data_IF_240170574171
#
_entry.id   IF_240170574171
#
_cell.length_a   1.000
_cell.length_b   1.000
_cell.length_c   1.000
_cell.angle_alpha   90.00
_cell.angle_beta   90.00
_cell.angle_gamma   90.00
#
_symmetry.space_group_name_H-M   'P 1'
#
loop_
_entity.id
_entity.type
_entity.pdbx_description
1 polymer ?
#
# COMPACT_ATOMS: atom_id res chain seq x y z
N UNK A 1 11.09 -9.92 -11.18
CA UNK A 1 9.44 -10.20 -11.34
C UNK A 1 8.85 -11.15 -9.82
N UNK A 2 7.71 -10.54 -10.23
CA UNK A 2 6.74 -11.65 -8.24
C UNK A 2 8.07 -12.98 -7.87
N UNK A 3 7.84 -13.64 -9.20
CA UNK A 3 8.65 -15.03 -8.68
C UNK A 3 10.21 -14.98 -8.36
N UNK A 4 10.55 -13.21 -8.07
CA UNK A 4 11.85 -13.36 -7.25
C UNK A 4 11.96 -12.95 -5.83
N UNK A 5 10.67 -12.56 -5.58
CA UNK A 5 10.10 -12.08 -3.88
C UNK A 5 9.63 -13.33 -3.33
N UNK A 6 9.71 -14.68 -3.94
CA UNK A 6 8.89 -15.55 -2.77
C UNK A 6 9.91 -16.43 -1.64
N UNK A 7 11.08 -16.54 -2.01
CA UNK A 7 11.75 -16.32 -1.26
C UNK A 7 12.12 -15.77 0.21
N UNK A 8 12.16 -13.96 -0.19
CA UNK A 8 12.14 -13.20 0.69
C UNK A 8 10.40 -12.82 1.45
N UNK A 9 9.26 -13.37 0.74
CA UNK A 9 8.34 -13.78 1.39
C UNK A 9 8.06 -14.64 2.43
N UNK A 10 8.50 -16.67 2.35
CA UNK A 10 8.60 -16.61 3.35
C UNK A 10 9.74 -16.65 4.61
N UNK A 11 10.51 -16.08 4.40
CA UNK A 11 11.27 -15.80 5.55
C UNK A 11 11.02 -14.84 6.63
N UNK A 12 10.02 -13.37 5.93
CA UNK A 12 9.04 -12.65 6.60
C UNK A 12 8.18 -13.43 7.05
N UNK A 13 7.59 -14.44 6.40
CA UNK A 13 6.42 -15.19 7.02
C UNK A 13 6.50 -15.87 8.20
N UNK A 14 7.47 -16.63 8.24
CA UNK A 14 8.47 -17.01 9.39
C UNK A 14 8.73 -15.96 10.51
N UNK A 15 9.40 -14.67 10.32
CA UNK A 15 9.35 -13.73 11.37
C UNK A 15 7.85 -13.86 12.10
N UNK A 16 6.55 -13.79 10.99
CA UNK A 16 5.57 -13.45 11.34
C UNK A 16 5.08 -15.00 12.57
N UNK A 17 5.37 -15.88 12.42
CA UNK A 17 5.10 -16.97 13.13
C UNK A 17 6.10 -17.26 14.88
N UNK A 18 6.88 -16.20 14.57
CA UNK A 18 7.87 -16.07 15.73
C UNK A 18 7.12 -14.94 16.58
N UNK A 19 7.11 -13.63 15.94
CA UNK A 19 6.58 -12.71 16.23
C UNK A 19 5.58 -11.79 15.05
N UNK A 20 3.98 -12.60 14.97
CA UNK A 20 2.94 -11.68 14.44
C UNK A 20 2.74 -10.28 14.61
N UNK A 21 3.67 -9.69 15.47
CA UNK A 21 3.47 -7.91 15.58
C UNK A 21 4.69 -7.10 14.74
N UNK A 22 5.56 -8.31 14.50
CA UNK A 22 7.04 -8.25 13.67
C UNK A 22 6.41 -6.82 12.51
N UNK A 23 6.58 -5.68 12.75
CA UNK A 23 6.58 -4.18 12.10
C UNK A 23 7.31 -4.41 10.66
N UNK A 24 8.69 -4.86 10.26
CA UNK A 24 9.48 -4.92 9.45
C UNK A 24 8.59 -6.08 8.84
N UNK A 25 8.54 -7.43 9.70
CA UNK A 25 7.74 -8.14 8.44
C UNK A 25 6.66 -7.85 7.84
N UNK A 26 5.74 -7.26 8.56
CA UNK A 26 4.33 -7.01 8.51
C UNK A 26 4.19 -5.79 7.17
N UNK A 27 5.40 -4.71 7.61
CA UNK A 27 5.39 -4.08 6.55
C UNK A 27 5.94 -4.51 4.62
N UNK A 28 7.00 -5.32 4.64
CA UNK A 28 7.74 -5.98 3.60
C UNK A 28 6.45 -6.96 3.34
N UNK A 29 5.91 -7.77 3.79
CA UNK A 29 4.90 -8.76 3.30
C UNK A 29 3.55 -7.45 2.60
N UNK A 30 3.66 -6.42 3.01
CA UNK A 30 2.20 -5.90 2.67
C UNK A 30 3.06 -5.06 1.34
N UNK A 31 3.65 -4.71 0.80
CA UNK A 31 4.69 -4.44 0.05
C UNK A 31 4.62 -5.13 -1.26
N UNK A 32 4.98 -6.61 -0.86
CA UNK A 32 5.12 -7.79 -1.66
C UNK A 32 3.67 -7.63 -2.24
N UNK A 33 2.32 -7.63 -1.56
CA UNK A 33 0.82 -7.84 -1.73
C UNK A 33 0.75 -6.87 -2.55
N UNK A 34 1.05 -5.61 -2.28
CA UNK A 34 0.98 -4.21 -3.51
C UNK A 34 1.14 -5.15 -4.85
N UNK A 35 2.52 -5.00 -4.65
CA UNK A 35 3.56 -5.46 -6.13
C UNK A 35 2.84 -6.64 -6.76
N UNK A 36 1.94 -7.36 -6.01
CA UNK A 36 0.93 -8.37 -6.76
C UNK A 36 -0.63 -8.08 -6.86
N UNK A 37 -0.85 -6.80 -6.67
CA UNK A 37 -2.23 -5.73 -6.51
C UNK A 37 -2.80 -6.69 -6.28
N UNK A 38 -2.82 -7.37 -5.00
CA UNK A 38 -3.25 -8.04 -3.67
C UNK A 38 -3.68 -7.07 -2.86
N UNK A 39 -4.74 -6.04 -3.34
CA UNK A 39 -4.18 -4.76 -2.09
C UNK A 39 -5.19 -5.12 -1.25
N UNK A 40 -5.95 -5.94 -1.08
CA UNK A 40 -6.86 -6.48 0.48
C UNK A 40 -5.76 -7.28 1.61
N UNK A 41 -4.68 -7.94 0.95
CA UNK A 41 -4.15 -8.52 1.85
C UNK A 41 -2.86 -7.29 1.98
N UNK A 42 -2.45 -6.31 1.32
CA UNK A 42 -1.29 -5.45 1.60
C UNK A 42 -2.39 -4.63 3.08
N UNK A 43 -3.48 -3.86 2.58
CA UNK A 43 -4.28 -3.35 3.64
C UNK A 43 -3.90 -4.04 5.44
N UNK A 44 -4.09 -5.31 5.05
CA UNK A 44 -4.22 -6.39 6.09
C UNK A 44 -2.70 -6.11 7.41
N UNK A 45 -1.92 -6.44 6.25
CA UNK A 45 -0.51 -6.32 6.81
C UNK A 45 0.04 -5.16 7.19
N UNK A 46 -0.31 -3.84 6.55
CA UNK A 46 -0.06 -2.56 6.22
C UNK A 46 -0.84 -1.62 7.83
N UNK A 47 -1.90 -2.39 8.03
CA UNK A 47 -2.92 -1.75 9.11
C UNK A 47 -2.01 -2.06 10.44
N UNK A 48 -1.64 -3.23 10.87
CA UNK A 48 -1.02 -4.18 11.64
C UNK A 48 0.37 -3.64 11.79
N UNK A 49 1.09 -3.14 11.02
CA UNK A 49 2.54 -2.47 11.08
C UNK A 49 2.22 -0.72 11.27
N UNK A 50 1.23 -0.22 11.10
CA UNK A 50 0.38 1.11 11.31
C UNK A 50 0.49 1.35 12.70
N UNK A 51 -0.46 0.36 13.24
CA UNK A 51 -0.50 0.10 14.63
C UNK A 51 0.72 0.07 15.27
N UNK A 52 1.75 -0.32 15.05
CA UNK A 52 2.40 -0.76 16.16
C UNK A 52 3.71 0.60 15.87
N UNK A 53 3.89 1.40 14.63
CA UNK A 53 4.49 2.35 14.20
C UNK A 53 3.61 3.61 13.76
N UNK A 54 2.96 3.85 14.07
CA UNK A 54 2.06 5.28 13.28
C UNK A 54 3.02 6.15 12.46
N UNK A 55 4.10 6.56 13.20
CA UNK A 55 4.79 7.57 12.71
C UNK A 55 6.10 7.52 11.47
N UNK A 56 5.79 5.83 10.97
CA UNK A 56 6.73 5.83 9.64
C UNK A 56 5.65 6.03 8.53
N UNK A 57 6.29 7.32 8.28
CA UNK A 57 5.65 7.74 6.79
C UNK A 57 5.67 6.89 5.90
N UNK A 58 6.55 6.13 5.51
CA UNK A 58 6.52 5.08 4.55
C UNK A 58 5.39 3.62 4.92
N UNK A 59 5.08 3.31 5.99
CA UNK A 59 3.91 2.35 6.33
C UNK A 59 2.48 3.56 6.16
N UNK A 60 2.43 4.55 6.26
CA UNK A 60 1.07 5.24 6.63
C UNK A 60 0.59 5.69 4.64
N UNK A 61 1.82 6.03 4.34
CA UNK A 61 1.47 6.27 2.92
C UNK A 61 1.37 4.55 1.90
N UNK A 62 2.25 3.76 2.15
CA UNK A 62 1.47 2.34 1.49
C UNK A 62 0.50 2.01 1.95
N UNK A 63 -0.18 2.26 3.09
CA UNK A 63 -1.45 1.54 3.61
C UNK A 63 -2.33 2.72 2.91
N UNK A 64 -1.86 3.94 2.91
CA UNK A 64 -3.04 4.70 2.27
C UNK A 64 -2.97 4.64 0.81
N UNK A 65 -2.03 3.97 -0.18
CA UNK A 65 -2.11 4.14 -1.23
C UNK A 65 -2.76 2.40 -1.55
N UNK A 66 -2.59 1.33 -0.46
CA UNK A 66 -3.37 0.24 -0.64
C UNK A 66 -4.97 0.31 -0.74
N UNK A 67 -5.54 1.52 0.30
CA UNK A 67 -6.90 1.67 0.78
C UNK A 67 -7.03 2.54 -0.72
N UNK A 68 -6.20 3.42 -1.49
CA UNK A 68 -6.56 3.91 -2.90
C UNK A 68 -7.50 3.58 -3.83
N UNK A 69 -6.39 2.27 -3.88
CA UNK A 69 -6.26 0.99 -4.88
C UNK A 69 -7.60 -0.48 -4.54
N UNK A 70 -7.42 -0.26 -3.01
CA UNK A 70 -9.08 -0.70 -3.10
C UNK A 70 -10.06 -0.10 -3.19
N UNK A 71 -10.15 0.89 -3.43
CA UNK A 71 -11.39 1.73 -3.35
C UNK A 71 -11.74 2.43 -2.11
N UNK A 72 -11.29 2.68 -0.44
CA UNK A 72 -11.32 3.23 0.41
C UNK A 72 -10.98 4.45 0.21
N UNK A 73 -11.35 5.31 -0.64
CA UNK A 73 -10.74 7.17 -0.58
C UNK A 73 -11.15 6.85 0.69
N UNK A 74 -12.04 6.78 1.54
CA UNK A 74 -12.20 8.14 3.20
C UNK A 74 -10.67 7.81 3.99
N UNK A 75 -10.36 6.29 3.68
CA UNK A 75 -9.31 5.73 4.79
C UNK A 75 -7.99 6.30 4.20
N UNK A 76 -8.25 6.12 3.01
CA UNK A 76 -6.80 6.61 2.39
C UNK A 76 -6.78 8.16 2.26
N UNK A 77 -7.29 9.32 2.65
CA UNK A 77 -7.75 10.80 2.73
C UNK A 77 -6.95 10.65 3.83
N UNK A 78 -7.32 10.31 5.00
CA UNK A 78 -7.44 10.70 6.79
C UNK A 78 -5.73 9.95 6.79
N UNK A 79 -5.13 9.33 5.66
CA UNK A 79 -3.92 8.88 6.54
C UNK A 79 -3.39 9.41 5.64
N UNK A 80 -3.35 9.91 4.45
CA UNK A 80 -2.77 10.87 3.63
C UNK A 80 -2.72 12.40 3.43
N UNK A 81 -3.54 13.23 4.31
CA UNK A 81 -3.71 14.35 4.70
C UNK A 81 -2.23 15.36 5.16
N UNK A 82 -1.79 14.89 5.41
CA UNK A 82 -0.08 15.18 5.97
C UNK A 82 1.09 14.79 4.83
N UNK A 83 0.67 14.13 3.81
CA UNK A 83 1.65 13.70 2.71
C UNK A 83 1.74 14.16 1.46
N UNK A 84 2.35 15.31 1.43
CA UNK A 84 2.46 16.45 0.18
C UNK A 84 2.31 16.31 -1.11
N UNK A 85 3.11 15.00 -0.90
CA UNK A 85 3.89 14.58 -2.54
C UNK A 85 2.49 13.57 -2.73
N UNK A 86 1.66 13.12 -2.13
CA UNK A 86 0.67 12.46 -2.64
C UNK A 86 -0.01 13.01 -3.98
N UNK A 87 -0.41 13.83 -4.28
CA UNK A 87 -1.05 14.63 -5.07
C UNK A 87 -0.63 14.40 -6.47
N UNK A 88 0.89 14.41 -6.42
CA UNK A 88 1.86 14.75 -7.80
C UNK A 88 1.84 12.97 -8.33
N UNK A 89 2.29 12.54 -7.10
CA UNK A 89 1.97 10.44 -7.14
C UNK A 89 1.07 10.22 -7.62
N UNK A 90 -0.03 10.80 -7.40
CA UNK A 90 -1.50 10.24 -8.16
C UNK A 90 -1.51 10.92 -9.40
N UNK A 91 -1.18 12.02 -9.82
CA UNK A 91 -1.39 12.72 -11.03
C UNK A 91 -0.15 11.77 -11.54
N UNK A 92 0.88 10.98 -11.73
CA UNK A 92 1.78 9.88 -12.19
C UNK A 92 1.01 8.46 -12.44
N UNK A 93 0.57 7.89 -11.20
CA UNK A 93 -0.66 6.88 -11.36
C UNK A 93 -1.51 7.09 -11.76
N UNK A 94 -2.73 8.18 -12.16
CA UNK A 94 -3.57 8.47 -13.19
C UNK A 94 -3.36 8.22 -14.35
N UNK A 95 -2.25 8.41 -15.23
CA UNK A 95 -1.40 8.28 -16.56
C UNK A 95 -0.63 6.83 -16.64
N UNK A 96 0.01 6.02 -15.54
CA UNK A 96 0.46 5.05 -15.40
C UNK A 96 -0.68 3.56 -15.17
N UNK A 97 -1.71 3.91 -14.77
CA UNK A 97 -2.89 3.07 -14.69
C UNK A 97 -3.62 2.46 -16.08
N UNK A 98 -3.78 3.97 -16.66
CA UNK A 98 -4.59 3.95 -18.15
C UNK A 98 -3.70 3.56 -19.25
N UNK A 99 -2.58 3.98 -19.09
CA UNK A 99 -1.74 2.53 -19.96
C UNK A 99 -1.78 1.15 -19.72
N UNK A 100 -2.01 0.67 -19.19
CA UNK A 100 -2.22 -0.77 -18.35
C UNK A 100 -2.99 -1.17 -18.53
N UNK A 101 -4.17 -0.42 -19.30
CA UNK A 101 -5.50 -0.86 -19.47
C UNK A 101 -6.78 -0.71 -17.98
N UNK A 102 -6.86 -0.20 -17.08
CA UNK A 102 -6.98 -0.15 -15.69
C UNK A 102 -7.69 1.12 -15.07
N UNK A 103 -8.36 1.79 -16.05
CA UNK A 103 -9.20 3.03 -15.78
C UNK A 103 -9.96 2.78 -14.53
N UNK A 104 -10.07 1.57 -14.33
CA UNK A 104 -10.70 1.34 -12.65
C UNK A 104 -9.69 2.15 -11.57
N UNK A 105 -8.18 1.76 -11.65
CA UNK A 105 -7.33 2.17 -10.57
C UNK A 105 -7.01 3.63 -11.12
N UNK A 106 -6.75 4.12 -12.47
CA UNK A 106 -6.90 5.40 -12.51
C UNK A 106 -7.76 6.30 -12.14
N UNK A 107 -8.99 5.74 -12.13
CA UNK A 107 -9.99 6.68 -11.50
C UNK A 107 -10.01 6.83 -9.93
N UNK A 108 -9.54 5.98 -9.36
CA UNK A 108 -9.38 6.48 -7.84
C UNK A 108 -8.02 6.79 -7.70
N UNK A 109 -6.84 6.88 -8.62
CA UNK A 109 -5.67 7.91 -8.28
C UNK A 109 -6.46 9.54 -8.63
N UNK A 110 -7.56 9.50 -9.60
CA UNK A 110 -7.71 10.79 -9.98
C UNK A 110 -8.24 11.80 -8.77
N UNK A 111 -9.27 10.65 -8.37
CA UNK A 111 -10.76 11.20 -7.30
C UNK A 111 -9.45 11.65 -5.96
N UNK A 112 -8.04 11.02 -5.92
CA UNK A 112 -7.36 11.55 -4.60
C UNK A 112 -6.74 12.96 -4.83
N UNK A 113 -6.77 13.16 -6.16
CA UNK A 113 -6.17 15.00 -6.23
C UNK A 113 -7.59 15.93 -6.23
N UNK A 114 -8.62 15.46 -6.61
CA UNK A 114 -9.47 16.63 -5.83
C UNK A 114 -10.12 16.44 -4.27
N UNK A 115 -10.31 18.40 -4.50
CA UNK A 115 -10.03 19.04 -3.26
C UNK A 115 -11.37 18.55 -2.38
#
# INVERSE_FOLDING_TARGET
RVAELEPAAALLAHALDLDATNVTAQYRLGLIAMLNRDYETAVAHLEIAHQRDPNHRGITKNLGYSYIWLGDLAQARTLLANICEVEQEMGVYVWWWRQQGRPDLSGRAAQMREP
#
